data_IF_590590353126
#
_entry.id   IF_590590353126
#
_cell.length_a   1.000
_cell.length_b   1.000
_cell.length_c   1.000
_cell.angle_alpha   90.00
_cell.angle_beta   90.00
_cell.angle_gamma   90.00
#
_symmetry.space_group_name_H-M   'P 1'
#
loop_
_entity.id
_entity.type
_entity.pdbx_description
1 polymer ?
#
# COMPACT_ATOMS: atom_id res chain seq x y z
N UNK A 1 -2.04 -16.58 -9.75
CA UNK A 1 -1.14 -15.57 -10.66
C UNK A 1 0.50 -16.00 -10.48
N UNK A 2 1.22 -16.56 -11.71
CA UNK A 2 2.71 -16.54 -11.16
C UNK A 2 3.48 -15.34 -12.02
N UNK A 3 4.16 -14.66 -11.12
CA UNK A 3 5.28 -13.94 -11.22
C UNK A 3 6.77 -14.72 -11.96
N UNK A 4 6.87 -14.93 -12.98
CA UNK A 4 8.28 -15.21 -13.78
C UNK A 4 9.22 -14.25 -13.72
N UNK A 5 10.66 -14.02 -13.00
CA UNK A 5 11.31 -13.21 -13.57
C UNK A 5 12.53 -14.03 -14.30
N UNK A 6 13.04 -13.36 -15.18
CA UNK A 6 14.24 -13.88 -16.31
C UNK A 6 15.40 -14.39 -15.47
N UNK A 7 16.16 -15.68 -15.75
CA UNK A 7 17.15 -16.09 -14.60
C UNK A 7 18.07 -15.29 -14.67
N UNK A 8 18.54 -13.85 -16.13
CA UNK A 8 19.44 -13.12 -15.61
C UNK A 8 19.30 -12.36 -14.59
N UNK A 9 18.49 -12.28 -13.48
CA UNK A 9 18.16 -11.49 -12.48
C UNK A 9 18.51 -12.29 -11.26
N UNK A 10 18.93 -13.78 -11.42
CA UNK A 10 19.81 -14.20 -10.76
C UNK A 10 20.85 -13.82 -9.99
N UNK A 11 21.43 -13.79 -9.09
CA UNK A 11 22.80 -12.44 -8.51
C UNK A 11 23.21 -11.49 -8.64
N UNK A 12 21.74 -10.88 -9.09
CA UNK A 12 21.74 -9.27 -8.86
C UNK A 12 20.81 -8.83 -7.65
N UNK A 13 21.39 -7.71 -7.76
CA UNK A 13 20.40 -6.92 -6.35
C UNK A 13 19.14 -5.85 -6.81
N UNK A 14 18.17 -5.77 -6.30
CA UNK A 14 16.67 -4.59 -6.60
C UNK A 14 16.13 -4.63 -5.90
N UNK A 15 15.51 -3.62 -5.97
CA UNK A 15 14.36 -2.69 -4.65
C UNK A 15 13.22 -3.63 -4.94
N UNK A 16 12.32 -4.01 -4.14
CA UNK A 16 11.27 -5.06 -4.55
C UNK A 16 9.95 -3.98 -3.99
N UNK A 17 9.35 -3.46 -4.89
CA UNK A 17 8.10 -2.22 -4.76
C UNK A 17 6.63 -2.65 -4.86
N UNK A 18 5.90 -2.70 -4.05
CA UNK A 18 4.53 -2.92 -3.43
C UNK A 18 3.89 -1.61 -3.71
N UNK A 19 2.93 -1.78 -5.08
CA UNK A 19 1.60 -1.12 -5.54
C UNK A 19 0.90 -1.41 -5.59
N UNK A 20 -0.12 -0.76 -4.62
CA UNK A 20 -1.84 -1.34 -5.00
C UNK A 20 -2.75 -0.33 -5.40
N UNK A 21 -3.93 -0.11 -5.68
CA UNK A 21 -4.68 0.56 -6.07
C UNK A 21 -5.05 1.41 -5.46
N UNK A 22 -5.10 1.71 -4.22
CA UNK A 22 -5.47 2.67 -3.07
C UNK A 22 -4.79 2.48 -1.22
N UNK A 23 -3.07 1.91 -1.61
CA UNK A 23 -2.28 1.97 -0.86
C UNK A 23 -0.85 3.14 -1.29
N UNK A 24 -0.67 3.47 -0.02
CA UNK A 24 0.87 4.17 -0.44
C UNK A 24 2.04 3.18 -1.05
N UNK A 25 2.87 3.69 -2.14
CA UNK A 25 3.72 3.16 -2.61
C UNK A 25 4.79 2.76 -1.79
N UNK A 26 5.40 1.39 -1.51
CA UNK A 26 6.09 0.85 -0.55
C UNK A 26 7.54 0.58 -0.74
N UNK A 27 8.39 0.18 -0.99
CA UNK A 27 9.74 0.23 -1.15
C UNK A 27 10.41 -0.81 0.05
N UNK A 28 11.50 -1.97 -0.27
CA UNK A 28 12.24 -2.34 0.10
C UNK A 28 13.36 -1.09 0.73
N UNK A 29 13.31 -1.46 2.28
CA UNK A 29 14.05 -0.55 2.58
C UNK A 29 15.69 -0.48 2.27
N UNK A 30 16.01 -1.53 1.53
CA UNK A 30 17.47 -2.27 0.90
C UNK A 30 17.03 -3.05 -0.46
N UNK A 31 18.17 -3.22 -1.55
CA UNK A 31 17.92 -4.08 -2.18
C UNK A 31 18.27 -5.26 -2.09
N UNK A 32 17.52 -6.30 -2.51
CA UNK A 32 17.54 -7.69 -1.64
C UNK A 32 18.12 -8.42 -3.09
N UNK A 33 19.43 -9.42 -2.85
CA UNK A 33 19.65 -10.55 -3.95
C UNK A 33 18.85 -10.96 -4.06
N UNK A 34 18.65 -11.22 -5.24
CA UNK A 34 17.62 -12.70 -6.07
C UNK A 34 17.99 -13.45 -6.31
N UNK A 35 17.93 -14.98 -5.39
CA UNK A 35 17.88 -15.85 -5.95
C UNK A 35 16.87 -16.89 -6.79
N UNK A 36 17.67 -17.93 -7.28
CA UNK A 36 16.04 -18.83 -8.07
C UNK A 36 14.79 -19.00 -6.90
N UNK A 37 15.00 -18.84 -5.81
CA UNK A 37 13.53 -18.64 -5.16
C UNK A 37 14.04 -17.38 -4.17
N UNK A 38 13.18 -16.21 -4.07
CA UNK A 38 13.31 -15.55 -3.20
C UNK A 38 12.19 -14.91 -2.18
N UNK A 39 12.47 -14.63 -1.52
CA UNK A 39 11.02 -14.34 -0.66
C UNK A 39 11.60 -12.80 0.08
N UNK A 40 10.35 -11.63 0.50
CA UNK A 40 10.62 -10.88 0.93
C UNK A 40 9.08 -10.35 1.87
N UNK A 41 9.55 -10.45 2.87
CA UNK A 41 8.17 -9.79 3.84
C UNK A 41 8.16 -8.76 4.74
N UNK A 42 7.44 -7.59 3.79
CA UNK A 42 7.07 -6.31 4.46
C UNK A 42 6.67 -6.14 5.88
N UNK A 43 5.76 -7.65 6.02
CA UNK A 43 4.73 -7.60 7.49
C UNK A 43 5.27 -7.61 8.99
N UNK A 44 7.22 -8.11 8.70
CA UNK A 44 7.65 -8.72 10.12
C UNK A 44 8.45 -7.37 11.01
N UNK A 45 8.62 -6.35 10.01
CA UNK A 45 9.56 -5.18 11.37
C UNK A 45 9.54 -4.21 10.09
N UNK A 46 9.14 -2.60 11.36
CA UNK A 46 9.34 -1.57 10.46
C UNK A 46 10.18 -0.97 9.02
N UNK A 47 11.55 -1.66 9.70
CA UNK A 47 12.87 -1.78 8.41
C UNK A 47 12.75 -2.26 7.37
N UNK A 48 11.77 -3.02 7.15
CA UNK A 48 11.20 -3.40 5.62
C UNK A 48 10.90 -2.53 5.21
N UNK A 49 10.63 -1.54 4.87
CA UNK A 49 9.94 -0.58 4.18
C UNK A 49 10.89 0.58 4.57
N UNK A 50 11.61 0.99 3.05
CA UNK A 50 12.14 2.21 2.98
C UNK A 50 12.00 3.73 3.86
N UNK A 51 12.27 3.67 4.72
CA UNK A 51 11.70 5.08 5.72
C UNK A 51 10.37 5.07 6.93
N UNK A 52 10.87 3.47 7.26
CA UNK A 52 9.71 3.07 7.60
C UNK A 52 8.12 3.10 7.02
N UNK A 53 8.25 3.16 5.88
CA UNK A 53 6.73 3.38 5.47
C UNK A 53 5.38 2.54 5.59
N UNK A 54 5.66 2.33 6.78
CA UNK A 54 4.07 0.88 7.13
C UNK A 54 3.87 1.15 8.73
N UNK A 55 2.63 0.58 8.92
CA UNK A 55 2.62 0.92 10.55
C UNK A 55 2.42 -0.43 11.19
N UNK A 56 2.58 -0.49 11.96
CA UNK A 56 2.17 -1.73 13.18
C UNK A 56 0.77 -1.86 14.02
N UNK A 57 0.29 -3.16 13.30
CA UNK A 57 -1.15 -3.13 13.87
C UNK A 57 -1.43 -4.56 14.77
N UNK A 58 -0.16 -4.97 14.98
CA UNK A 58 -0.45 -5.96 15.97
C UNK A 58 1.50 -5.73 16.31
N UNK A 59 2.02 -6.51 17.86
CA UNK A 59 3.44 -6.44 17.91
C UNK A 59 4.23 -7.43 16.84
N UNK A 60 4.91 -7.08 16.00
CA UNK A 60 6.03 -7.31 15.14
C UNK A 60 5.22 -7.70 13.80
N UNK A 61 3.31 -6.86 13.46
CA UNK A 61 3.11 -7.40 12.22
C UNK A 61 2.39 -6.37 11.74
N UNK A 62 3.22 -5.95 10.83
CA UNK A 62 2.81 -4.23 9.57
C UNK A 62 2.03 -4.26 8.43
N UNK A 63 1.71 -3.47 8.41
CA UNK A 63 0.41 -3.14 6.98
C UNK A 63 1.29 -2.32 6.77
N UNK A 64 0.96 -2.25 5.19
CA UNK A 64 0.90 -0.75 4.11
C UNK A 64 -0.25 0.31 4.71
N UNK A 65 0.26 1.27 4.03
CA UNK A 65 -1.02 2.87 4.45
C UNK A 65 -1.50 2.50 3.26
N UNK A 66 -2.81 2.80 3.80
CA UNK A 66 -4.13 2.68 2.47
C UNK A 66 -4.61 4.30 2.47
N UNK A 67 -5.16 5.03 1.25
CA UNK A 67 -5.64 6.10 1.71
C UNK A 67 -4.77 6.75 0.13
N UNK A 68 -4.08 6.52 -0.46
CA UNK A 68 -3.79 6.96 -1.40
C UNK A 68 -4.43 6.75 -2.77
N UNK A 69 -5.66 7.09 -3.07
CA UNK A 69 -6.21 6.78 -3.77
C UNK A 69 -5.88 7.16 -4.97
N UNK A 70 -5.53 8.66 -5.21
CA UNK A 70 -5.08 9.27 -6.63
C UNK A 70 -3.79 8.95 -7.16
N UNK A 71 -2.88 7.96 -6.11
CA UNK A 71 -1.39 7.68 -6.43
C UNK A 71 -0.55 9.00 -6.83
N UNK A 72 -0.36 9.57 -5.87
CA UNK A 72 0.45 11.01 -5.73
C UNK A 72 1.65 11.25 -5.14
N UNK A 73 1.46 9.76 -4.15
CA UNK A 73 2.52 9.35 -3.09
C UNK A 73 1.95 9.94 -1.35
N UNK A 74 0.96 11.06 -1.47
CA UNK A 74 0.82 11.50 -0.12
C UNK A 74 -0.81 11.13 -0.18
N UNK A 75 -1.10 10.88 1.20
CA UNK A 75 -2.49 10.64 1.73
C UNK A 75 -3.00 12.10 2.22
N UNK A 76 -4.14 12.65 0.98
CA UNK A 76 -4.46 14.36 1.58
C UNK A 76 -5.85 14.93 1.24
N UNK A 77 -5.66 15.21 0.86
CA UNK A 77 -7.58 15.79 0.63
C UNK A 77 -8.17 15.75 -0.89
N UNK A 78 -7.13 15.81 -1.38
CA UNK A 78 -7.01 15.44 -3.02
C UNK A 78 -7.75 14.22 -3.62
N UNK A 79 -7.38 12.99 -2.62
CA UNK A 79 -7.99 12.05 -2.15
C UNK A 79 -9.40 11.99 -1.93
N UNK A 80 -9.90 12.62 -0.82
CA UNK A 80 -11.06 12.73 -0.44
C UNK A 80 -12.35 13.07 -1.48
N UNK A 81 -11.83 13.54 -2.59
CA UNK A 81 -12.90 14.13 -3.44
C UNK A 81 -13.18 12.62 -4.85
N UNK A 82 -12.30 11.50 -4.98
CA UNK A 82 -12.73 10.11 -5.44
C UNK A 82 -13.31 9.63 -4.71
N UNK A 83 -13.31 9.47 -3.38
CA UNK A 83 -13.87 8.62 -2.28
C UNK A 83 -15.34 9.30 -2.27
N UNK A 84 -15.39 11.00 -2.17
CA UNK A 84 -16.73 11.41 -1.66
C UNK A 84 -18.11 10.94 -2.65
N UNK A 85 -17.33 11.09 -3.87
CA UNK A 85 -18.09 10.98 -5.23
C UNK A 85 -18.74 9.38 -5.41
N UNK A 86 -17.79 8.43 -5.07
CA UNK A 86 -18.10 7.16 -4.51
C UNK A 86 -18.66 7.18 -3.97
N UNK A 87 -18.84 7.27 -2.65
CA UNK A 87 -19.35 7.12 -1.54
C UNK A 87 -20.82 8.07 -1.54
N UNK A 88 -21.10 8.71 -2.08
CA UNK A 88 -22.41 9.11 -2.49
C UNK A 88 -23.05 8.62 -3.82
N UNK A 89 -22.42 8.07 -4.34
CA UNK A 89 -23.11 6.81 -5.43
C UNK A 89 -23.23 5.41 -4.98
N UNK A 90 -22.97 5.16 -3.37
CA UNK A 90 -22.92 3.42 -3.25
C UNK A 90 -22.05 2.90 -3.82
N UNK A 91 -21.11 3.36 -4.68
CA UNK A 91 -20.04 2.37 -5.87
C UNK A 91 -19.80 1.22 -5.24
N UNK A 92 -19.35 0.66 -5.96
CA UNK A 92 -19.45 -1.00 -5.20
C UNK A 92 -18.73 -1.75 -6.50
N UNK A 93 -17.66 -3.00 -5.96
CA UNK A 93 -16.79 -3.41 -6.71
C UNK A 93 -15.01 -2.80 -6.54
N UNK A 94 -14.37 -3.71 -7.65
CA UNK A 94 -12.86 -3.25 -6.89
C UNK A 94 -12.50 -1.70 -7.40
N UNK A 95 -12.69 -1.13 -6.28
CA UNK A 95 -12.55 0.38 -6.41
C UNK A 95 -11.51 1.05 -5.51
N UNK A 96 -10.65 1.78 -6.40
CA UNK A 96 -9.46 2.83 -5.17
C UNK A 96 -10.17 3.10 -3.60
N UNK A 97 -11.36 3.54 -3.85
CA UNK A 97 -12.21 4.03 -2.54
C UNK A 97 -12.45 3.05 -1.57
N UNK A 98 -13.09 1.94 -1.86
CA UNK A 98 -12.76 0.89 -1.29
C UNK A 98 -11.64 0.32 -0.43
N UNK A 99 -11.54 1.36 0.81
CA UNK A 99 -9.93 1.58 1.76
C UNK A 99 -9.85 -0.05 2.74
N UNK A 100 -11.73 -0.32 2.77
CA UNK A 100 -11.80 -1.57 3.61
C UNK A 100 -11.62 -2.76 3.37
N UNK A 101 -11.96 -2.77 2.19
CA UNK A 101 -12.03 -3.97 0.96
C UNK A 101 -13.58 -5.04 1.16
N UNK A 102 -14.56 -4.06 1.55
CA UNK A 102 -15.94 -5.16 1.47
C UNK A 102 -16.71 -5.24 0.42
N UNK A 103 -15.66 -4.11 -0.65
CA UNK A 103 -16.69 -3.96 -2.07
C UNK A 103 -17.55 -3.49 -2.22
N UNK A 104 -17.81 -1.94 -1.14
CA UNK A 104 -18.47 -1.10 -1.32
C UNK A 104 -17.76 0.57 -0.82
N UNK A 105 -17.83 1.15 -1.55
CA UNK A 105 -17.19 2.22 -1.23
C UNK A 105 -17.98 3.04 -0.24
N UNK A 106 -17.74 3.26 1.06
CA UNK A 106 -18.62 3.68 2.22
C UNK A 106 -18.22 4.37 3.32
N UNK A 107 -19.02 5.20 4.21
CA UNK A 107 -18.95 5.58 5.12
C UNK A 107 -18.16 5.39 6.18
N UNK A 108 -17.46 3.59 6.02
CA UNK A 108 -16.68 2.93 6.78
C UNK A 108 -14.94 3.27 6.62
N UNK A 109 -15.09 3.57 5.17
CA UNK A 109 -13.50 3.65 4.51
C UNK A 109 -13.15 5.00 5.46
N UNK A 110 -13.20 6.24 5.29
CA UNK A 110 -13.42 7.36 5.40
C UNK A 110 -12.37 7.07 7.07
N UNK A 111 -12.54 6.00 8.05
CA UNK A 111 -12.06 6.20 8.91
C UNK A 111 -10.08 5.58 9.10
N UNK A 112 -10.17 5.34 7.78
CA UNK A 112 -8.85 4.83 7.54
C UNK A 112 -8.03 5.97 6.93
N UNK A 113 -8.46 6.34 5.61
CA UNK A 113 -8.25 7.59 4.85
C UNK A 113 -8.05 8.78 6.10
N UNK A 114 -9.41 8.93 6.84
CA UNK A 114 -9.03 10.13 7.94
C UNK A 114 -7.73 10.20 9.25
N UNK A 115 -7.44 8.87 9.67
CA UNK A 115 -6.29 8.21 10.54
C UNK A 115 -5.08 8.67 9.50
N UNK A 116 -4.98 8.58 8.62
CA UNK A 116 -3.60 8.61 7.78
C UNK A 116 -3.23 10.19 7.34
N UNK A 117 -4.47 10.78 6.90
CA UNK A 117 -4.60 11.71 6.36
C UNK A 117 -3.69 12.95 7.41
N UNK A 118 -4.75 12.45 9.16
CA UNK A 118 -4.33 13.06 9.97
C UNK A 118 -2.61 13.41 10.73
N UNK A 119 -1.98 11.43 10.24
CA UNK A 119 -0.68 11.39 10.42
C UNK A 119 -0.01 12.03 9.73
N UNK A 120 -0.45 12.88 8.30
CA UNK A 120 0.54 13.48 7.34
C UNK A 120 1.78 12.10 6.79
N UNK A 121 0.62 11.03 6.87
CA UNK A 121 1.82 10.07 5.13
C UNK A 121 1.53 10.49 4.17
N UNK A 122 2.87 9.91 3.92
CA UNK A 122 3.65 9.82 2.03
C UNK A 122 4.60 9.16 1.96
N UNK A 123 5.14 9.10 0.93
CA UNK A 123 6.03 8.20 0.27
C UNK A 123 7.32 9.43 0.52
#
# INVERSE_FOLDING_TARGET
>A
MNCQFSGSVIGQSYYIVVRHRNHLETWSDSAVLLSQNSTYDFSTMAGKAYGNNQVELEPNIFAFYCGDINQDGVIDGLDYNDWETDNNNFSAGYLATDLNGDGIADGLDFIYWEQNNNGFVGS
#
